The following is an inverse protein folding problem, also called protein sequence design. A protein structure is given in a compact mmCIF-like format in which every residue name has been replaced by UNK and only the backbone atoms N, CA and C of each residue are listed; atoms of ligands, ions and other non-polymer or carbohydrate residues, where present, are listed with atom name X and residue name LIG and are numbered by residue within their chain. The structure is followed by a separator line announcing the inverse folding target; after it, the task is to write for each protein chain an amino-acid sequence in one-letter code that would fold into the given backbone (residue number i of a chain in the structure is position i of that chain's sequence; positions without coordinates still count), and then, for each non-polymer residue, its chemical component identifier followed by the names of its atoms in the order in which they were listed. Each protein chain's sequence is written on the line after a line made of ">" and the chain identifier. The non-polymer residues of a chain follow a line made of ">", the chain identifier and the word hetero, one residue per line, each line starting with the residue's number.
data_IF_185141311831
#
_entry.id   IF_185141311831
#
_cell.length_a   1.000
_cell.length_b   1.000
_cell.length_c   1.000
_cell.angle_alpha   90.00
_cell.angle_beta   90.00
_cell.angle_gamma   90.00
#
_symmetry.space_group_name_H-M   'P 1'
#
loop_
_entity.id
_entity.type
_entity.pdbx_description
1 polymer ?
#
# COMPACT_ATOMS: atom_id res chain seq x y z
N UNK A 1 14.90 -0.09 18.15
CA UNK A 1 13.92 -0.80 18.01
C UNK A 1 13.43 -0.03 16.88
N UNK A 2 13.74 -0.69 15.32
CA UNK A 2 13.18 0.03 14.28
C UNK A 2 11.81 0.84 14.02
N UNK A 3 11.82 1.80 13.54
CA UNK A 3 11.04 2.63 13.69
C UNK A 3 10.43 2.92 12.19
N UNK A 4 9.45 2.24 11.25
CA UNK A 4 8.89 2.57 9.90
C UNK A 4 7.64 3.25 9.81
N UNK A 5 8.14 4.29 9.32
CA UNK A 5 6.71 4.96 8.61
C UNK A 5 6.14 4.36 7.41
N UNK A 6 4.65 4.62 7.23
CA UNK A 6 3.96 3.66 6.11
C UNK A 6 3.04 4.55 6.30
N UNK A 7 3.21 4.80 4.29
CA UNK A 7 2.40 5.69 3.57
C UNK A 7 1.38 5.28 2.74
N UNK A 8 0.28 5.57 2.63
CA UNK A 8 -0.63 5.29 1.46
C UNK A 8 -0.99 6.73 0.49
N UNK A 9 -0.54 6.86 -0.35
CA UNK A 9 -1.04 8.16 -0.49
C UNK A 9 -1.95 7.90 -1.81
N UNK A 10 -3.31 9.15 -2.04
CA UNK A 10 -4.70 8.46 -2.78
C UNK A 10 -4.04 9.88 -3.77
N UNK A 11 -4.82 10.35 -4.27
CA UNK A 11 -5.17 11.57 -4.72
C UNK A 11 -4.87 13.31 -4.44
N UNK A 12 -5.78 12.80 -3.24
CA UNK A 12 -6.37 14.16 -2.72
C UNK A 12 -5.89 14.10 -1.00
N UNK A 13 -5.52 12.67 -0.95
CA UNK A 13 -5.33 12.63 0.40
C UNK A 13 -3.64 11.33 1.00
N UNK A 14 -3.63 11.10 2.41
CA UNK A 14 -2.43 10.94 2.48
C UNK A 14 -2.89 10.16 3.89
N UNK A 15 -2.28 8.61 4.10
CA UNK A 15 -2.93 7.99 5.12
C UNK A 15 -1.24 8.05 5.72
N UNK A 16 -1.03 7.31 6.87
CA UNK A 16 0.45 7.09 7.61
C UNK A 16 -0.06 6.20 9.11
N UNK A 17 1.12 5.61 9.40
CA UNK A 17 1.42 4.86 10.35
C UNK A 17 2.63 4.57 10.74
N UNK A 18 2.96 5.79 11.80
CA UNK A 18 4.53 4.98 12.24
C UNK A 18 4.31 3.83 13.20
N UNK A 19 4.96 2.34 12.84
CA UNK A 19 5.16 1.11 13.88
C UNK A 19 6.41 0.92 14.18
N UNK A 20 6.80 0.65 15.01
CA UNK A 20 8.08 -0.58 15.94
C UNK A 20 8.01 -1.62 15.16
N UNK A 21 8.58 -2.21 14.45
CA UNK A 21 8.75 -3.15 13.54
C UNK A 21 9.04 -4.10 14.47
N UNK A 22 9.72 -4.31 16.00
CA UNK A 22 10.17 -5.35 16.23
C UNK A 22 9.00 -5.72 17.24
N UNK A 23 7.83 -5.12 17.19
CA UNK A 23 7.06 -5.13 18.72
C UNK A 23 5.60 -5.35 17.93
N UNK A 24 5.54 -4.52 16.54
CA UNK A 24 4.53 -4.55 15.37
C UNK A 24 3.43 -3.75 16.23
N UNK A 25 3.86 -2.76 17.10
CA UNK A 25 2.76 -1.60 17.50
C UNK A 25 2.90 -0.54 17.04
N UNK A 26 1.60 -0.07 16.55
CA UNK A 26 1.62 1.25 16.24
C UNK A 26 1.83 2.46 17.01
N UNK A 27 2.92 3.69 16.80
CA UNK A 27 3.05 4.44 17.55
C UNK A 27 2.27 5.81 17.51
N UNK A 28 1.84 5.92 16.23
CA UNK A 28 0.85 7.26 16.14
C UNK A 28 0.48 6.44 14.43
N UNK A 29 -0.43 7.39 14.09
CA UNK A 29 -1.33 7.30 12.67
C UNK A 29 -2.30 8.77 12.49
N UNK A 30 -2.78 8.42 11.20
CA UNK A 30 -3.19 9.90 11.15
C UNK A 30 -3.69 9.88 9.69
N UNK A 31 -4.13 10.77 9.54
CA UNK A 31 -4.60 10.96 7.74
C UNK A 31 -4.84 12.22 7.05
N UNK A 32 -4.05 12.94 6.39
CA UNK A 32 -4.37 14.33 5.42
C UNK A 32 -5.32 13.76 4.97
N UNK A 33 -6.21 14.74 4.61
CA UNK A 33 -7.10 14.95 3.62
C UNK A 33 -8.08 16.12 3.21
N UNK A 34 -8.23 16.16 1.61
CA UNK A 34 -8.71 17.02 1.15
C UNK A 34 -7.36 18.31 0.52
N UNK A 35 -6.37 17.11 0.63
CA UNK A 35 -4.76 18.03 0.00
C UNK A 35 -5.25 18.71 -1.56
N UNK A 36 -5.11 19.69 -1.72
CA UNK A 36 -5.20 20.44 -3.11
C UNK A 36 -6.11 21.19 -2.78
N UNK A 37 -7.11 21.83 -1.51
CA UNK A 37 -7.53 22.11 -1.52
C UNK A 37 -7.77 22.92 0.17
N UNK A 38 -8.82 22.79 1.20
CA UNK A 38 -8.63 23.41 2.55
C UNK A 38 -8.32 22.59 3.31
N UNK A 39 -7.47 21.34 3.13
CA UNK A 39 -6.81 20.39 4.09
C UNK A 39 -7.30 20.31 5.66
N UNK A 40 -6.96 19.01 5.71
CA UNK A 40 -7.27 18.69 7.31
C UNK A 40 -6.42 17.91 8.00
N UNK A 41 -5.96 17.47 8.70
CA UNK A 41 -5.36 16.95 9.18
C UNK A 41 -5.70 16.08 10.68
N UNK A 42 -5.85 14.90 10.78
CA UNK A 42 -6.34 14.13 12.03
C UNK A 42 -4.99 13.05 12.41
N UNK A 43 -4.40 13.47 13.51
CA UNK A 43 -3.37 12.90 13.68
C UNK A 43 -3.55 12.38 15.52
N UNK A 44 -2.68 11.14 15.89
CA UNK A 44 -2.91 10.66 17.61
C UNK A 44 -1.80 9.60 17.64
N UNK A 45 -1.01 10.36 18.04
CA UNK A 45 -0.17 9.30 18.80
C UNK A 45 -0.60 8.16 20.16
N UNK A 46 -0.03 7.28 19.85
CA UNK A 46 -0.82 6.09 21.13
C UNK A 46 -0.27 6.48 22.06
N UNK A 47 -1.38 6.89 23.19
CA UNK A 47 -1.83 7.00 24.38
C UNK A 47 -1.90 8.36 24.80
N UNK A 48 -1.90 9.37 23.53
CA UNK A 48 -2.06 10.46 23.73
C UNK A 48 -3.21 11.50 22.98
N UNK A 49 -3.47 12.24 22.94
CA UNK A 49 -4.55 13.34 22.36
C UNK A 49 -4.60 13.04 21.13
N UNK A 50 -5.84 12.80 20.56
CA UNK A 50 -6.42 12.60 19.09
C UNK A 50 -6.57 14.04 18.85
N UNK A 51 -5.80 14.77 18.01
CA UNK A 51 -6.14 16.45 17.10
C UNK A 51 -6.83 16.02 15.65
N UNK A 52 -8.10 16.82 15.31
CA UNK A 52 -7.90 17.28 14.16
C UNK A 52 -8.49 18.72 13.61
N UNK A 53 -7.07 19.46 12.90
CA UNK A 53 -6.81 20.45 12.22
C UNK A 53 -7.55 20.50 10.83
N UNK A 54 -7.50 21.91 11.01
CA UNK A 54 -7.63 22.51 9.25
C UNK A 54 -6.29 23.04 8.93
N UNK A 55 -5.69 22.31 7.96
CA UNK A 55 -4.27 22.70 7.61
C UNK A 55 -3.84 22.90 6.11
N UNK A 56 -3.67 24.33 5.33
CA UNK A 56 -3.53 24.22 4.08
C UNK A 56 -2.34 23.31 3.43
N UNK A 57 -2.91 22.62 2.39
CA UNK A 57 -1.96 21.64 1.76
C UNK A 57 -2.24 21.16 0.39
N UNK A 58 -1.46 22.53 -0.12
CA UNK A 58 -1.29 23.02 -1.57
C UNK A 58 -0.54 21.45 -2.69
N UNK A 59 0.01 20.92 -2.25
CA UNK A 59 0.44 19.19 -2.54
C UNK A 59 0.64 18.28 -1.72
N UNK A 60 1.30 16.96 -1.92
CA UNK A 60 1.80 16.31 -0.98
C UNK A 60 2.65 16.08 -0.25
N UNK A 61 3.65 16.86 -1.01
CA UNK A 61 5.30 17.43 -0.27
C UNK A 61 4.69 18.03 1.20
N UNK A 62 4.20 19.16 0.94
CA UNK A 62 3.05 19.64 1.91
C UNK A 62 2.68 18.97 3.18
N UNK A 63 1.87 17.90 2.79
CA UNK A 63 1.38 17.13 3.81
C UNK A 63 2.16 16.37 4.39
N UNK A 64 3.14 15.68 3.71
CA UNK A 64 4.49 15.00 4.51
C UNK A 64 5.19 15.80 5.47
N UNK A 65 5.07 16.84 4.81
CA UNK A 65 6.03 18.12 5.72
C UNK A 65 5.03 18.01 7.18
N UNK A 66 4.26 18.29 6.71
CA UNK A 66 3.09 18.26 7.83
C UNK A 66 2.92 17.54 9.24
N UNK A 67 2.99 15.68 8.52
CA UNK A 67 3.12 14.67 9.38
C UNK A 67 3.96 14.23 10.02
N UNK A 68 5.55 14.81 9.27
CA UNK A 68 6.38 14.85 9.82
C UNK A 68 6.74 15.85 11.26
N UNK A 69 6.44 17.14 11.14
CA UNK A 69 5.91 18.06 11.90
C UNK A 69 5.31 17.44 13.31
N UNK A 70 4.03 17.03 13.19
CA UNK A 70 3.35 16.48 14.12
C UNK A 70 3.96 15.08 15.02
N UNK A 71 4.73 13.89 14.04
CA UNK A 71 5.66 12.86 14.18
C UNK A 71 6.55 13.58 15.65
N UNK A 72 7.72 15.26 15.28
CA UNK A 72 7.67 15.50 15.82
C UNK A 72 7.63 16.24 17.10
N UNK A 73 6.34 16.66 17.24
CA UNK A 73 5.87 17.81 18.30
C UNK A 73 6.23 17.00 19.89
N UNK A 74 6.44 17.80 20.51
CA UNK A 74 7.04 17.11 22.16
C UNK A 74 5.61 16.85 22.87
N UNK A 75 4.15 17.20 22.52
CA UNK A 75 2.91 17.04 23.21
C UNK A 75 2.51 15.86 22.30
N UNK A 76 2.04 15.98 20.98
CA UNK A 76 1.40 15.06 20.38
C UNK A 76 2.32 13.74 19.78
N UNK A 77 4.06 13.77 19.43
CA UNK A 77 4.44 13.42 18.64
C UNK A 77 4.93 11.94 19.51
N UNK A 78 5.68 11.35 18.35
CA UNK A 78 6.23 9.92 18.89
C UNK A 78 7.62 9.45 18.60
N UNK A 79 8.24 10.71 18.30
CA UNK A 79 9.83 10.75 17.90
C UNK A 79 10.38 11.71 18.16
N UNK A 80 11.77 12.00 18.72
CA UNK A 80 12.54 13.38 18.86
C UNK A 80 13.06 13.67 18.25
N UNK A 81 13.51 13.14 16.94
CA UNK A 81 14.22 13.70 15.83
C UNK A 81 13.98 12.53 14.64
N UNK A 82 14.08 12.53 12.96
CA UNK A 82 13.78 12.33 12.23
C UNK A 82 14.85 11.05 12.31
N UNK A 83 15.68 10.61 12.43
CA UNK A 83 16.53 9.54 12.63
C UNK A 83 15.98 8.81 13.15
N UNK A 84 15.43 8.84 13.99
CA UNK A 84 14.27 7.51 14.56
C UNK A 84 13.82 7.03 13.53
N UNK A 85 13.37 7.81 12.24
CA UNK A 85 12.68 6.83 11.23
C UNK A 85 13.90 5.62 10.41
N UNK A 86 13.97 4.23 10.52
CA UNK A 86 15.08 3.87 10.08
C UNK A 86 14.20 3.45 8.50
N UNK A 87 12.96 3.37 8.38
CA UNK A 87 12.94 2.91 6.45
C UNK A 87 11.49 3.66 6.33
N UNK A 88 10.90 3.61 5.36
CA UNK A 88 9.83 4.50 4.78
C UNK A 88 8.65 3.40 3.84
N UNK A 89 7.77 2.90 4.49
CA UNK A 89 7.37 1.83 3.47
C UNK A 89 5.67 2.58 2.31
N UNK A 90 5.64 2.52 1.39
CA UNK A 90 4.51 2.57 0.64
C UNK A 90 3.75 1.49 -0.16
N UNK A 91 2.55 1.77 0.31
CA UNK A 91 1.67 1.44 -1.13
C UNK A 91 1.86 2.06 -1.39
N UNK A 92 1.88 0.53 -3.01
CA UNK A 92 2.31 1.22 -4.51
C UNK A 92 0.25 0.09 -4.95
N UNK A 93 -0.63 0.87 -5.41
CA UNK A 93 -1.45 0.12 -6.09
C UNK A 93 -1.06 -1.58 -7.15
N UNK A 94 -0.30 -0.57 -8.40
CA UNK A 94 0.05 -1.46 -9.27
C UNK A 94 1.21 -1.22 -9.78
N UNK A 95 2.23 -3.09 -9.76
CA UNK A 95 2.68 -3.28 -9.99
C UNK A 95 3.25 -4.06 -11.28
N UNK A 96 2.10 -4.26 -12.08
CA UNK A 96 2.00 -4.69 -13.46
C UNK A 96 2.71 -6.27 -13.06
N UNK A 97 3.55 -6.77 -13.86
CA UNK A 97 3.99 -8.41 -14.22
C UNK A 97 5.77 -8.52 -13.26
N UNK A 98 6.20 -6.87 -12.99
CA UNK A 98 7.41 -6.29 -13.09
C UNK A 98 8.04 -7.08 -11.38
N UNK A 99 6.96 -6.41 -10.22
CA UNK A 99 7.49 -6.55 -9.21
C UNK A 99 6.21 -8.69 -8.74
N UNK A 100 6.86 -9.19 -7.75
CA UNK A 100 6.31 -10.46 -7.14
C UNK A 100 6.73 -9.91 -5.55
N UNK A 101 7.23 -8.95 -5.29
CA UNK A 101 7.43 -8.92 -3.54
C UNK A 101 7.94 -7.47 -3.69
N UNK A 102 7.44 -6.93 -2.32
CA UNK A 102 8.02 -5.58 -1.96
C UNK A 102 9.55 -5.25 -2.01
N UNK A 103 10.00 -4.28 -2.63
CA UNK A 103 11.29 -4.20 -3.37
C UNK A 103 11.94 -2.92 -2.64
N UNK A 104 13.24 -2.45 -2.48
CA UNK A 104 13.94 -0.94 -2.03
C UNK A 104 13.83 -0.42 -3.58
N UNK A 105 13.52 1.28 -3.19
CA UNK A 105 13.15 1.91 -4.42
C UNK A 105 14.10 2.57 -5.11
N UNK A 106 14.77 2.91 -6.00
CA UNK A 106 15.92 3.10 -6.54
C UNK A 106 14.61 3.81 -8.17
N UNK A 107 15.80 3.99 -8.57
CA UNK A 107 15.57 4.86 -10.33
C UNK A 107 14.75 4.09 -11.36
N UNK A 108 15.07 2.87 -11.00
CA UNK A 108 14.67 1.46 -11.86
C UNK A 108 13.15 1.06 -11.04
N UNK A 109 13.14 1.14 -10.49
CA UNK A 109 11.42 0.81 -9.41
C UNK A 109 10.63 2.08 -9.80
N UNK A 110 10.77 3.75 -9.87
CA UNK A 110 10.78 4.13 -9.61
C UNK A 110 10.24 4.21 -11.39
N UNK A 111 11.13 4.18 -12.39
CA UNK A 111 10.55 3.87 -13.77
C UNK A 111 9.60 2.50 -13.80
N UNK A 112 9.92 1.87 -13.37
CA UNK A 112 8.84 0.88 -13.20
C UNK A 112 7.64 1.48 -13.02
N UNK A 113 7.31 1.62 -11.91
CA UNK A 113 5.78 2.33 -11.23
C UNK A 113 5.34 3.25 -12.36
N UNK A 114 6.32 3.86 -12.57
CA UNK A 114 5.89 4.83 -13.84
C UNK A 114 5.21 4.42 -15.07
N UNK A 115 5.48 3.68 -15.25
CA UNK A 115 5.29 2.64 -16.88
C UNK A 115 3.89 1.76 -16.43
N UNK A 116 3.67 1.68 -15.17
CA UNK A 116 2.07 0.74 -14.62
C UNK A 116 1.28 2.39 -14.00
N UNK A 117 1.44 3.27 -14.44
CA UNK A 117 0.07 4.00 -14.02
C UNK A 117 -0.74 4.65 -15.49
N UNK A 118 -0.46 3.72 -16.27
CA UNK A 118 -1.44 3.54 -17.75
C UNK A 118 -2.54 2.05 -16.91
N UNK A 119 -1.77 1.51 -16.26
CA UNK A 119 -2.56 0.17 -15.86
C UNK A 119 -3.57 0.71 -14.60
N UNK A 120 -2.81 2.04 -13.96
CA UNK A 120 -3.92 2.57 -12.62
C UNK A 120 -3.35 3.93 -12.34
N UNK A 121 -4.46 4.98 -13.29
CA UNK A 121 -4.13 6.06 -13.55
C UNK A 121 -4.73 7.21 -12.76
N UNK A 122 -5.33 6.21 -11.61
CA UNK A 122 -5.86 7.04 -10.75
C UNK A 122 -5.17 7.08 -9.25
N UNK A 123 -4.17 5.85 -9.43
CA UNK A 123 -3.79 5.83 -8.02
C UNK A 123 -1.97 5.97 -8.11
N UNK A 124 -1.38 4.82 -9.01
CA UNK A 124 -0.09 4.99 -9.04
C UNK A 124 0.87 6.35 -9.56
N UNK A 125 0.29 7.75 -10.47
CA UNK A 125 0.35 9.10 -9.92
C UNK A 125 0.58 9.34 -8.98
N UNK A 126 -0.62 8.93 -7.76
CA UNK A 126 -0.32 9.52 -6.64
C UNK A 126 0.55 9.03 -5.72
N UNK A 127 0.53 7.65 -5.65
CA UNK A 127 1.73 6.94 -5.12
C UNK A 127 3.07 7.43 -5.82
N UNK A 128 3.89 7.80 -6.60
CA UNK A 128 4.71 8.15 -6.73
C UNK A 128 5.16 9.91 -6.32
N UNK A 129 3.73 10.27 -6.30
CA UNK A 129 3.82 11.89 -5.46
C UNK A 129 4.50 11.93 -4.05
N UNK A 130 3.52 10.34 -3.41
CA UNK A 130 4.35 10.43 -2.07
C UNK A 130 5.29 9.59 -1.75
N UNK A 131 6.09 8.91 -2.71
CA UNK A 131 7.24 8.57 -2.62
C UNK A 131 8.54 10.12 -2.85
N UNK A 132 8.52 10.35 -4.25
CA UNK A 132 9.49 11.46 -4.10
C UNK A 132 9.11 12.48 -3.04
N UNK A 133 7.96 12.65 -2.50
CA UNK A 133 7.44 14.04 -1.32
C UNK A 133 8.68 13.46 -0.09
N UNK A 134 8.56 11.74 0.22
CA UNK A 134 9.03 11.68 1.18
C UNK A 134 10.95 10.86 0.92
N UNK A 135 11.37 11.09 -0.63
CA UNK A 135 12.68 10.92 -0.56
C UNK A 135 13.07 13.09 -0.60
N UNK A 136 12.31 13.42 -0.69
CA UNK A 136 13.23 14.75 -0.77
C UNK A 136 13.34 15.47 0.84
N UNK A 137 12.05 14.85 1.48
CA UNK A 137 11.98 15.47 2.88
C UNK A 137 12.93 14.67 3.98
N UNK A 138 13.20 13.28 3.67
CA UNK A 138 13.85 12.42 4.55
C UNK A 138 15.25 11.78 3.42
N UNK A 139 16.03 12.45 3.03
CA UNK A 139 17.11 12.25 2.29
C UNK A 139 18.19 11.26 3.06
N UNK A 140 18.44 9.55 2.24
CA UNK A 140 19.41 8.95 2.65
C UNK A 140 18.20 7.83 3.84
N UNK A 141 17.04 8.25 3.85
CA UNK A 141 16.07 7.09 4.56
C UNK A 141 15.31 6.17 3.57
N UNK A 142 15.98 4.83 3.51
CA UNK A 142 15.57 3.34 3.08
C UNK A 142 14.15 3.48 2.32
N UNK A 143 13.59 4.02 0.98
CA UNK A 143 11.99 3.90 0.57
C UNK A 143 11.78 2.43 0.15
N UNK A 144 10.72 1.92 0.98
CA UNK A 144 10.38 0.46 -0.04
C UNK A 144 9.13 0.57 -0.07
N UNK A 145 8.87 0.15 -1.79
CA UNK A 145 7.46 -0.08 -2.74
C UNK A 145 6.67 -1.37 -2.04
N UNK A 146 5.69 -1.77 -1.80
CA UNK A 146 5.00 -2.92 -1.20
C UNK A 146 3.74 -2.56 -2.38
N UNK A 147 3.68 -3.49 -3.42
CA UNK A 147 2.30 -3.82 -4.49
C UNK A 147 1.50 -4.49 -3.96
N UNK A 148 -0.43 -4.04 -4.30
CA UNK A 148 -1.61 -4.72 -3.74
C UNK A 148 -1.21 -5.89 -4.63
N UNK A 149 -0.93 -5.81 -6.41
CA UNK A 149 -0.56 -7.22 -6.94
C UNK A 149 0.14 -8.29 -6.97
N UNK A 150 1.40 -7.58 -6.47
CA UNK A 150 2.72 -8.63 -5.81
C UNK A 150 2.45 -9.80 -5.20
N UNK A 151 1.88 -10.11 -4.84
CA UNK A 151 0.73 -11.38 -4.20
C UNK A 151 0.33 -12.33 -4.93
N UNK A 152 -0.30 -11.79 -5.94
CA UNK A 152 -0.90 -12.39 -7.42
C UNK A 152 -0.36 -12.88 -8.39
N UNK A 153 0.94 -12.44 -8.49
CA UNK A 153 1.68 -13.08 -9.60
C UNK A 153 2.00 -14.28 -9.29
N UNK A 154 1.87 -15.25 -8.55
CA UNK A 154 1.45 -16.47 -8.40
C UNK A 154 0.79 -17.35 -9.06
N UNK A 155 -0.36 -16.66 -9.36
CA UNK A 155 -1.26 -17.67 -10.20
C UNK A 155 -1.01 -18.33 -11.75
N UNK A 156 -1.46 -18.89 -12.12
CA UNK A 156 -1.44 -19.57 -13.45
C UNK A 156 -1.59 -18.91 -14.61
N UNK A 157 -1.42 -19.11 -15.80
CA UNK A 157 -1.64 -18.19 -16.21
C UNK A 157 -2.90 -18.88 -17.13
N UNK A 158 -3.62 -19.94 -16.92
CA UNK A 158 -5.04 -20.09 -17.25
C UNK A 158 -6.20 -19.31 -16.46
N UNK A 159 -5.59 -19.06 -14.80
CA UNK A 159 -6.47 -17.75 -14.07
C UNK A 159 -6.19 -16.63 -14.84
N UNK A 160 -4.73 -16.27 -15.14
CA UNK A 160 -4.72 -14.74 -15.24
C UNK A 160 -5.21 -14.11 -16.63
N UNK A 161 -5.40 -15.05 -17.76
CA UNK A 161 -5.27 -14.88 -19.53
C UNK A 161 -6.95 -14.26 -19.25
N UNK A 162 -7.18 -13.79 -20.24
CA UNK A 162 -8.35 -12.72 -19.97
C UNK A 162 -9.06 -14.00 -21.54
N UNK A 163 -9.89 -14.34 -21.90
CA UNK A 163 -10.52 -14.90 -23.05
C UNK A 163 -10.73 -13.92 -24.20
N UNK A 164 -10.36 -12.98 -24.49
CA UNK A 164 -10.12 -11.93 -25.73
C UNK A 164 -8.80 -12.46 -26.40
N UNK A 165 -8.73 -11.61 -27.66
CA UNK A 165 -7.33 -11.91 -28.47
C UNK A 165 -6.29 -11.76 -27.72
N UNK A 166 -5.24 -12.52 -27.80
CA UNK A 166 -4.16 -12.23 -27.07
C UNK A 166 -3.12 -11.41 -27.43
N UNK A 167 -3.22 -10.89 -28.35
CA UNK A 167 -2.74 -9.54 -28.76
C UNK A 167 -2.53 -8.29 -27.85
N UNK A 168 -3.69 -8.32 -26.99
CA UNK A 168 -4.02 -7.40 -26.15
C UNK A 168 -2.94 -7.40 -24.75
N UNK A 169 -2.91 -8.74 -24.60
CA UNK A 169 -2.29 -9.20 -23.32
C UNK A 169 -0.65 -8.79 -23.54
N UNK A 170 -0.20 -9.62 -25.10
CA UNK A 170 1.21 -8.86 -25.53
C UNK A 170 1.56 -7.78 -25.35
N UNK A 171 0.37 -6.84 -26.03
CA UNK A 171 1.14 -5.30 -26.92
C UNK A 171 0.72 -4.72 -25.44
N UNK A 172 -0.64 -4.89 -24.40
CA UNK A 172 -0.89 -3.91 -23.29
C UNK A 172 -1.13 -4.30 -22.38
N UNK A 173 -0.50 -5.63 -22.01
CA UNK A 173 -0.54 -6.69 -20.78
C UNK A 173 -1.75 -6.24 -19.71
N UNK A 174 -2.81 -6.71 -20.87
CA UNK A 174 -3.97 -6.50 -20.51
C UNK A 174 -4.21 -8.36 -20.01
N UNK A 175 -4.50 -8.55 -18.72
CA UNK A 175 -4.76 -9.96 -18.52
C UNK A 175 -5.21 -9.43 -16.50
N UNK A 176 -5.48 -10.66 -15.71
CA UNK A 176 -5.96 -10.62 -14.95
C UNK A 176 -4.46 -10.04 -13.86
N UNK A 177 -4.66 -8.59 -13.08
CA UNK A 177 -3.56 -9.01 -12.05
C UNK A 177 -4.20 -9.13 -10.04
N UNK A 178 -5.55 -8.83 -10.22
CA UNK A 178 -6.03 -8.96 -8.42
C UNK A 178 -4.94 -7.90 -7.88
N UNK A 179 -6.13 -7.30 -6.87
CA UNK A 179 -5.41 -6.46 -5.85
C UNK A 179 -5.54 -6.75 -4.21
N UNK A 180 -5.84 -6.17 -3.49
CA UNK A 180 -5.52 -6.29 -1.85
C UNK A 180 -4.24 -7.36 -1.67
N UNK A 181 -3.58 -7.36 -2.47
CA UNK A 181 -2.53 -8.86 -2.26
C UNK A 181 -1.79 -8.80 -0.82
N UNK A 182 -1.33 -7.49 -0.17
CA UNK A 182 -0.80 -7.39 1.21
C UNK A 182 -1.67 -8.09 2.10
N UNK A 183 -3.21 -7.79 1.63
CA UNK A 183 -3.89 -8.21 3.14
C UNK A 183 -4.05 -9.85 2.87
N UNK A 184 -4.46 -10.22 1.61
CA UNK A 184 -4.47 -11.22 1.43
C UNK A 184 -3.38 -12.37 1.91
N UNK A 185 -1.82 -12.17 1.71
CA UNK A 185 -0.71 -12.45 1.88
C UNK A 185 -0.93 -12.28 3.72
N UNK A 186 -1.01 -11.58 4.36
CA UNK A 186 -1.08 -11.32 5.94
C UNK A 186 -2.01 -11.95 6.56
N UNK A 187 -3.58 -12.05 5.75
CA UNK A 187 -4.71 -13.03 6.61
C UNK A 187 -4.39 -14.56 6.43
N UNK A 188 -4.34 -14.83 5.34
CA UNK A 188 -3.37 -16.25 4.71
C UNK A 188 -2.78 -16.63 5.87
N UNK A 189 -1.55 -15.76 5.90
CA UNK A 189 -0.11 -16.66 6.83
C UNK A 189 -0.67 -16.59 8.30
N UNK A 190 -1.29 -15.44 8.44
CA UNK A 190 -2.29 -15.37 9.92
C UNK A 190 -3.04 -16.38 10.84
N UNK A 191 -3.51 -17.01 9.45
CA UNK A 191 -4.83 -18.20 9.72
C UNK A 191 -3.85 -19.38 9.71
N UNK A 192 -2.77 -19.49 8.70
CA UNK A 192 -1.85 -20.51 9.14
C UNK A 192 -1.74 -21.27 10.88
N UNK A 193 -0.77 -19.78 11.10
CA UNK A 193 -0.16 -19.74 12.51
C UNK A 193 -1.52 -20.07 13.69
N UNK A 194 -2.73 -19.28 13.00
CA UNK A 194 -3.90 -19.53 14.47
C UNK A 194 -4.42 -20.69 14.49
N UNK A 195 -4.19 -21.74 13.13
CA UNK A 195 -4.48 -22.89 13.23
C UNK A 195 -3.44 -24.05 13.25
N UNK A 196 -2.27 -23.52 14.04
CA UNK A 196 -1.13 -24.29 14.08
C UNK A 196 -0.79 -25.33 12.87
N UNK A 197 -0.86 -24.91 11.93
CA UNK A 197 -0.21 -25.56 10.25
C UNK A 197 1.22 -24.77 9.84
N UNK A 198 1.68 -25.40 9.33
CA UNK A 198 2.66 -24.97 8.30
C UNK A 198 1.50 -24.33 6.85
N UNK A 199 2.18 -23.41 6.49
CA UNK A 199 1.22 -22.44 5.44
C UNK A 199 0.91 -23.51 4.23
N UNK A 200 2.34 -24.24 4.02
CA UNK A 200 2.17 -25.25 2.40
C UNK A 200 1.11 -26.59 2.70
N UNK A 201 0.74 -26.35 4.23
CA UNK A 201 -0.05 -27.41 3.97
C UNK A 201 -1.24 -27.02 4.10
N UNK A 202 -1.64 -25.77 3.26
CA UNK A 202 -3.27 -25.12 3.74
C UNK A 202 -3.70 -24.66 2.37
N UNK A 203 -5.16 -24.81 2.38
CA UNK A 203 -6.04 -23.95 1.35
C UNK A 203 -6.86 -23.03 2.36
N UNK A 204 -7.14 -22.09 1.91
CA UNK A 204 -7.49 -20.54 2.56
C UNK A 204 -8.10 -19.64 1.87
N UNK A 205 -9.70 -19.73 1.36
CA UNK A 205 -10.27 -18.61 1.07
C UNK A 205 -10.14 -17.31 1.99
N UNK A 206 -9.28 -16.27 1.58
CA UNK A 206 -9.72 -14.74 1.61
C UNK A 206 -10.66 -14.07 1.20
N UNK A 207 -11.40 -13.35 2.18
CA UNK A 207 -12.11 -12.45 2.57
C UNK A 207 -11.83 -11.11 2.78
N UNK A 208 -11.58 -10.73 2.06
CA UNK A 208 -11.00 -8.87 2.33
C UNK A 208 -12.20 -8.45 2.01
N UNK A 209 -12.79 -7.78 3.01
CA UNK A 209 -14.42 -6.94 3.31
C UNK A 209 -14.58 -5.92 3.73
N UNK A 210 -14.26 -4.82 2.90
CA UNK A 210 -14.30 -2.95 3.50
C UNK A 210 -15.29 -2.19 2.08
N UNK A 211 -14.91 -1.18 1.72
CA UNK A 211 -15.17 -0.13 1.11
C UNK A 211 -14.93 -0.88 -0.37
N UNK A 212 -13.67 -1.05 -0.62
CA UNK A 212 -13.40 -2.31 -1.93
C UNK A 212 -13.39 -3.52 -1.10
N UNK A 213 -13.64 -4.69 -1.74
CA UNK A 213 -14.14 -5.75 -1.37
C UNK A 213 -13.15 -6.99 -2.39
N UNK A 214 -12.72 -7.96 -2.29
CA UNK A 214 -12.38 -9.08 -2.53
C UNK A 214 -11.92 -10.47 -2.10
N UNK A 215 -11.93 -11.78 -2.65
CA UNK A 215 -11.74 -12.69 -2.78
C UNK A 215 -10.55 -13.76 -3.42
N UNK A 216 -9.67 -14.30 -2.68
CA UNK A 216 -8.58 -14.83 -3.16
C UNK A 216 -8.45 -16.30 -3.03
N UNK A 217 -8.18 -17.19 -3.59
CA UNK A 217 -8.05 -19.04 -3.48
C UNK A 217 -6.01 -18.94 -2.72
N UNK A 218 -6.15 -19.05 -1.58
CA UNK A 218 -4.67 -19.29 -1.50
C UNK A 218 -3.96 -20.85 -1.34
N UNK A 219 -3.36 -21.09 -2.19
CA UNK A 219 -2.79 -22.87 -1.57
C UNK A 219 -1.49 -22.81 -1.60
N UNK A 220 -0.94 -23.40 0.00
CA UNK A 220 0.32 -23.83 0.05
C UNK A 220 0.86 -21.96 0.05
N UNK A 221 0.16 -21.21 0.78
CA UNK A 221 0.97 -19.73 0.55
C UNK A 221 0.79 -18.57 -0.64
N UNK A 222 0.03 -19.51 -1.74
CA UNK A 222 0.37 -19.04 -2.45
C UNK A 222 -1.01 -18.29 -3.30
N UNK A 223 -0.80 -17.23 -3.80
CA UNK A 223 -2.35 -16.54 -4.90
C UNK A 223 -2.59 -17.65 -5.88
N UNK A 224 -3.77 -18.53 -6.26
CA UNK A 224 -3.84 -19.40 -7.04
C UNK A 224 -5.00 -18.75 -8.09
N UNK A 225 -5.86 -17.55 -7.42
CA UNK A 225 -6.81 -17.14 -8.33
C UNK A 225 -7.51 -16.40 -7.10
N UNK A 226 -8.09 -14.50 -8.05
CA UNK A 226 -8.79 -13.38 -7.39
C UNK A 226 -10.13 -12.55 -7.65
N UNK A 227 -10.82 -12.45 -7.09
CA UNK A 227 -11.92 -12.23 -7.95
C UNK A 227 -11.72 -10.71 -8.64
N UNK A 228 -10.64 -10.20 -7.69
CA UNK A 228 -10.39 -8.43 -9.01
C UNK A 228 -9.67 -8.52 -9.87
N UNK A 229 -9.30 -8.03 -11.37
CA UNK A 229 -9.00 -8.35 -12.35
C UNK A 229 -7.87 -7.30 -12.63
N UNK A 230 -7.99 -6.95 -14.09
CA UNK A 230 -6.95 -5.91 -14.32
C UNK A 230 -7.15 -4.82 -14.10
N UNK A 231 -8.13 -4.14 -13.38
CA UNK A 231 -8.42 -3.02 -12.28
C UNK A 231 -9.57 -3.63 -11.11
N UNK A 232 -9.31 -2.59 -10.18
CA UNK A 232 -10.30 -3.17 -9.14
C UNK A 232 -12.13 -2.95 -9.46
N UNK A 233 -12.04 -3.22 -10.29
CA UNK A 233 -13.25 -3.18 -10.70
C UNK A 233 -14.16 -4.38 -10.44
N UNK A 234 -14.03 -5.16 -11.54
CA UNK A 234 -14.42 -6.47 -11.57
C UNK A 234 -14.17 -7.11 -10.59
N UNK A 235 -15.63 -8.58 -10.33
CA UNK A 235 -15.47 -9.17 -9.55
C UNK A 235 -16.80 -9.11 -8.21
N UNK A 236 -15.77 -9.38 -7.08
CA UNK A 236 -17.50 -9.57 -6.52
C UNK A 236 -18.09 -7.86 -6.21
N UNK A 237 -19.67 -7.44 -5.96
CA UNK A 237 -20.23 -6.50 -5.89
C UNK A 237 -19.58 -5.77 -4.15
N UNK A 238 -18.99 -4.57 -4.54
CA UNK A 238 -18.51 -3.73 -3.18
C UNK A 238 -19.58 -2.09 -2.79
N UNK A 239 -18.71 -1.73 -2.14
CA UNK A 239 -19.34 -0.69 -1.26
C UNK A 239 -19.28 0.54 -2.41
N UNK A 240 -17.84 0.69 -3.24
CA UNK A 240 -17.46 1.46 -4.36
C UNK A 240 -17.79 1.30 -5.83
N UNK A 241 -18.19 0.02 -6.17
CA UNK A 241 -18.37 -0.31 -7.24
C UNK A 241 -19.44 -1.60 -7.14
#
# INVERSE_FOLDING_TARGET
>A
NMKVLVINCGSSSLKYQLIDSDTEQVLAKGICERIKLDGSLTHQATGKEKIQIEAPMPDHSAAVKLVLQYLLDEKLGAIKNLDEIAAVGHRVVHGGEKFSSAVLINDEVLAAIEECCDLAPLHNPANLIGIRACQELMPGVPQVAVFDTAFHQTMPDYAYTYGIPYEYYEKYKVRRYGFHGTSHSFVSKRTAELLGKDIKDTKIIVCHLGGGASICAVEGGKSIDTTMGLTPLEGITMGTR
#
